data_IF_637461771895
#
_entry.id   IF_637461771895
#
_cell.length_a   1.000
_cell.length_b   1.000
_cell.length_c   1.000
_cell.angle_alpha   90.00
_cell.angle_beta   90.00
_cell.angle_gamma   90.00
#
_symmetry.space_group_name_H-M   'P 1'
#
loop_
_entity.id
_entity.type
_entity.pdbx_description
1 polymer ?
#
# COMPACT_ATOMS: atom_id res chain seq x y z
N UNK A 1 15.16 -10.25 -3.14
CA UNK A 1 14.94 -8.67 -2.97
C UNK A 1 13.98 -9.09 -1.21
N UNK A 2 14.04 -7.84 -0.83
CA UNK A 2 12.93 -8.05 0.53
C UNK A 2 12.38 -6.87 0.45
N UNK A 3 11.39 -6.89 0.93
CA UNK A 3 10.64 -5.34 1.92
C UNK A 3 11.54 -5.61 2.93
N UNK A 4 10.74 -3.90 3.32
CA UNK A 4 11.18 -3.14 4.17
C UNK A 4 10.33 -2.37 5.28
N UNK A 5 10.34 -2.33 6.32
CA UNK A 5 9.03 -1.35 6.91
C UNK A 5 9.61 -0.94 8.10
N UNK A 6 8.69 0.08 8.44
CA UNK A 6 8.61 1.34 9.47
C UNK A 6 7.49 1.67 9.75
N UNK A 7 7.65 2.33 11.36
CA UNK A 7 6.36 3.25 11.08
C UNK A 7 6.45 4.74 11.19
N UNK A 8 7.58 5.45 11.06
CA UNK A 8 8.24 6.51 10.86
C UNK A 8 7.84 6.79 8.89
N UNK A 9 7.33 7.92 8.94
CA UNK A 9 6.35 8.43 7.85
C UNK A 9 7.51 9.36 6.98
N UNK A 10 8.44 9.91 7.52
CA UNK A 10 9.70 10.78 7.11
C UNK A 10 10.53 9.64 5.98
N UNK A 11 10.75 8.47 7.10
CA UNK A 11 12.11 7.37 6.46
C UNK A 11 10.84 6.73 5.19
N UNK A 12 9.50 6.51 5.48
CA UNK A 12 9.09 5.65 4.19
C UNK A 12 8.94 6.68 3.51
N UNK A 13 8.87 7.99 3.26
CA UNK A 13 8.49 8.90 1.83
C UNK A 13 9.79 9.12 1.43
N UNK A 14 10.93 9.29 2.39
CA UNK A 14 12.27 9.10 1.88
C UNK A 14 12.79 8.09 1.19
N UNK A 15 12.42 7.05 0.88
CA UNK A 15 12.05 5.87 0.07
C UNK A 15 11.30 5.71 -0.94
N UNK A 16 9.78 5.85 -0.60
CA UNK A 16 8.60 5.28 -1.64
C UNK A 16 8.29 6.81 -2.74
N UNK A 17 8.32 8.03 -2.15
CA UNK A 17 7.82 9.25 -2.20
C UNK A 17 7.97 9.10 -3.94
N UNK A 18 9.21 8.83 -4.46
CA UNK A 18 9.31 8.67 -6.18
C UNK A 18 8.66 7.92 -7.15
N UNK A 19 8.22 7.15 -6.17
CA UNK A 19 7.39 5.64 -7.01
C UNK A 19 5.76 6.62 -6.78
N UNK A 20 5.42 6.23 -5.74
CA UNK A 20 3.97 6.85 -5.31
C UNK A 20 3.79 8.17 -6.29
N UNK A 21 4.45 9.30 -6.36
CA UNK A 21 4.05 10.55 -7.14
C UNK A 21 4.35 10.31 -8.70
N UNK A 22 4.97 8.94 -9.13
CA UNK A 22 4.97 8.59 -10.32
C UNK A 22 3.67 8.46 -11.50
N UNK A 23 2.86 7.87 -10.72
CA UNK A 23 0.89 7.79 -10.76
C UNK A 23 0.50 8.02 -9.81
N UNK A 24 0.13 9.57 -9.85
CA UNK A 24 -0.75 9.90 -8.61
C UNK A 24 -1.92 9.51 -8.23
N UNK A 25 -2.50 9.37 -9.69
CA UNK A 25 -3.89 9.25 -9.42
C UNK A 25 -4.40 8.24 -9.15
N UNK A 26 -3.29 6.72 -9.98
CA UNK A 26 -3.16 5.73 -8.97
C UNK A 26 -2.86 5.28 -7.80
N UNK A 27 -2.48 6.20 -7.26
CA UNK A 27 -1.74 6.73 -5.44
C UNK A 27 -2.21 7.48 -5.03
N UNK A 28 -3.56 8.08 -5.33
CA UNK A 28 -3.77 9.31 -4.68
C UNK A 28 -3.84 9.40 -3.45
N UNK A 29 -4.64 8.01 -2.53
CA UNK A 29 -5.04 7.46 -1.63
C UNK A 29 -4.14 7.45 -0.50
N UNK A 30 -2.92 6.55 -0.86
CA UNK A 30 -1.53 6.46 -0.56
C UNK A 30 -0.94 7.92 -0.53
N UNK A 31 -0.37 8.61 -1.17
CA UNK A 31 -0.49 9.97 -1.19
C UNK A 31 -0.85 10.90 -0.35
N UNK A 32 -1.79 10.57 0.33
CA UNK A 32 -3.00 11.92 1.10
C UNK A 32 -2.48 11.11 2.50
N UNK A 33 -3.01 9.65 2.43
CA UNK A 33 -2.68 8.96 3.64
C UNK A 33 -1.62 9.99 4.16
N UNK A 34 -0.65 9.33 3.50
CA UNK A 34 1.03 9.69 4.45
C UNK A 34 1.33 10.71 4.41
N UNK A 35 0.87 12.29 3.57
CA UNK A 35 1.12 13.30 3.99
C UNK A 35 -0.25 13.72 5.06
N UNK A 36 -0.70 13.00 5.28
CA UNK A 36 -1.67 13.40 6.45
C UNK A 36 -1.06 13.13 7.70
N UNK A 37 -0.55 11.85 7.72
CA UNK A 37 0.62 10.82 8.62
C UNK A 37 1.50 12.16 9.41
N UNK A 38 1.86 12.49 7.85
CA UNK A 38 3.56 13.74 8.13
C UNK A 38 3.48 14.91 8.75
N UNK A 39 2.06 15.21 8.62
CA UNK A 39 1.43 16.88 9.04
C UNK A 39 1.08 16.65 9.99
N UNK A 40 0.00 15.43 10.65
CA UNK A 40 -0.90 15.40 12.05
C UNK A 40 -0.23 14.19 12.82
N UNK A 41 0.27 13.69 12.59
CA UNK A 41 1.36 12.59 13.19
C UNK A 41 0.87 11.29 13.14
N UNK A 42 1.61 10.42 13.38
CA UNK A 42 1.35 8.84 13.19
C UNK A 42 0.34 8.43 13.61
N UNK A 43 -0.50 8.80 14.67
CA UNK A 43 -1.81 8.15 15.31
C UNK A 43 -2.71 9.27 15.05
N UNK A 44 -2.77 10.19 13.59
CA UNK A 44 -3.60 10.58 13.39
C UNK A 44 -5.21 9.55 13.22
N UNK A 45 -4.87 8.60 12.29
CA UNK A 45 -6.13 7.79 11.93
C UNK A 45 -6.68 6.59 13.15
N UNK A 46 -5.75 6.48 14.16
CA UNK A 46 -5.53 5.63 15.74
C UNK A 46 -5.09 6.11 16.01
N UNK A 47 -5.25 5.05 17.59
CA UNK A 47 -3.95 4.39 18.39
C UNK A 47 -2.68 3.90 18.22
N UNK A 48 -3.13 3.05 17.15
CA UNK A 48 -1.91 1.96 16.75
C UNK A 48 -1.31 2.66 16.06
N UNK A 49 0.42 2.15 15.59
CA UNK A 49 1.58 2.88 14.97
C UNK A 49 0.55 2.59 13.47
N UNK A 50 0.90 2.98 12.02
CA UNK A 50 0.95 2.62 10.60
C UNK A 50 1.89 1.72 10.78
N UNK A 51 2.13 0.98 9.75
CA UNK A 51 2.81 -0.06 8.94
C UNK A 51 3.14 0.30 7.30
N UNK A 52 4.07 1.02 7.33
CA UNK A 52 4.47 1.79 6.19
C UNK A 52 5.68 0.53 6.12
N UNK A 53 5.88 -0.15 4.37
CA UNK A 53 6.78 -0.70 3.32
C UNK A 53 6.78 -0.34 2.28
N UNK A 54 7.81 -0.54 1.75
CA UNK A 54 8.23 -0.66 0.22
C UNK A 54 8.85 -1.78 -0.19
N UNK A 55 8.86 -2.05 -1.60
CA UNK A 55 9.68 -3.24 -2.11
C UNK A 55 10.51 -2.55 -3.41
N UNK A 56 12.18 -3.28 -3.44
CA UNK A 56 12.64 -2.39 -3.92
C UNK A 56 12.95 -3.95 -5.39
N UNK A 57 12.85 -3.44 -6.25
CA UNK A 57 13.13 -4.41 -7.70
C UNK A 57 14.26 -4.40 -7.96
N UNK A 58 15.05 -5.38 -8.85
CA UNK A 58 15.95 -5.47 -9.49
C UNK A 58 17.20 -4.15 -9.73
N UNK A 59 16.48 -3.23 -10.01
CA UNK A 59 17.34 -1.88 -9.78
C UNK A 59 17.54 -1.14 -9.22
N UNK A 60 16.99 -1.24 -7.42
CA UNK A 60 17.15 -1.19 -6.12
C UNK A 60 16.50 0.10 -6.30
N UNK A 61 15.49 0.04 -7.66
CA UNK A 61 14.24 1.70 -7.69
C UNK A 61 12.81 0.48 -6.26
N UNK A 62 12.31 1.50 -6.28
CA UNK A 62 10.83 1.11 -5.29
C UNK A 62 10.07 0.62 -6.25
N UNK A 63 9.56 -0.37 -6.73
CA UNK A 63 8.65 -1.18 -7.01
C UNK A 63 7.30 -1.45 -6.74
N UNK A 64 7.11 -1.17 -5.07
CA UNK A 64 5.57 -1.82 -4.15
C UNK A 64 5.81 -1.19 -2.72
N UNK A 65 4.67 -0.55 -2.57
CA UNK A 65 4.48 -0.47 -1.29
C UNK A 65 3.42 -0.63 -0.72
N UNK A 66 3.50 -0.63 1.08
CA UNK A 66 2.48 -0.77 1.53
C UNK A 66 2.28 -0.13 2.45
N UNK A 67 0.82 0.49 2.73
CA UNK A 67 0.37 1.48 3.72
C UNK A 67 -0.34 1.59 4.60
N UNK A 68 -0.39 1.03 5.86
CA UNK A 68 -1.64 0.32 6.56
C UNK A 68 -1.55 1.43 7.85
N UNK A 69 -3.11 2.17 8.10
CA UNK A 69 -2.88 2.93 9.13
C UNK A 69 -4.55 2.51 10.08
N UNK A 70 -4.24 1.71 11.00
CA UNK A 70 -5.26 1.08 11.46
C UNK A 70 -5.93 2.11 12.36
N UNK A 71 -7.39 2.00 12.33
CA UNK A 71 -8.28 0.66 11.70
C UNK A 71 -8.61 0.33 10.59
N UNK A 72 -7.79 0.69 9.22
CA UNK A 72 -7.94 0.49 8.28
C UNK A 72 -7.34 -0.23 7.56
N UNK A 73 -7.76 -0.44 6.22
CA UNK A 73 -7.32 -1.47 5.74
C UNK A 73 -5.81 -1.33 5.13
N UNK A 74 -4.87 -2.43 4.98
CA UNK A 74 -4.11 -1.80 4.39
C UNK A 74 -3.98 -1.61 2.41
N UNK A 75 -3.25 -0.80 2.07
CA UNK A 75 -3.05 -0.10 0.64
C UNK A 75 -1.75 -0.54 -0.19
N UNK A 76 -1.81 -1.37 -0.83
CA UNK A 76 -0.56 -2.07 -1.79
C UNK A 76 -0.93 -1.32 -3.25
N UNK A 77 -0.05 -0.74 -3.31
CA UNK A 77 0.69 0.31 -4.89
C UNK A 77 1.69 -0.07 -5.36
N UNK A 78 1.77 -0.13 -6.64
CA UNK A 78 2.55 -0.33 -7.91
C UNK A 78 2.96 -2.25 -8.05
N UNK A 79 2.64 -2.64 -6.66
CA UNK A 79 3.27 -4.36 -6.14
C UNK A 79 3.27 -4.83 -7.46
N UNK A 80 4.35 -5.83 -7.53
CA UNK A 80 4.54 -6.61 -8.62
C UNK A 80 4.40 -7.65 -7.93
N UNK A 81 4.07 -8.98 -9.19
CA UNK A 81 3.39 -10.73 -8.40
C UNK A 81 4.64 -10.76 -7.51
N UNK A 82 5.90 -11.10 -8.37
CA UNK A 82 7.24 -11.55 -7.38
C UNK A 82 7.25 -11.03 -6.11
N UNK A 83 6.48 -9.72 -5.76
CA UNK A 83 6.75 -9.47 -4.34
C UNK A 83 5.47 -9.81 -3.54
N UNK A 84 4.61 -10.78 -3.55
CA UNK A 84 3.48 -10.83 -3.02
C UNK A 84 3.80 -11.89 -2.09
N UNK A 85 4.83 -12.92 -2.58
CA UNK A 85 5.41 -14.30 -1.86
C UNK A 85 6.43 -13.67 -0.38
N UNK A 86 7.12 -12.70 -1.12
CA UNK A 86 7.99 -12.29 -0.14
C UNK A 86 6.80 -11.21 0.88
N UNK A 87 6.32 -10.65 0.58
CA UNK A 87 5.22 -9.74 1.67
C UNK A 87 4.57 -11.11 2.74
N UNK A 88 4.19 -11.92 2.16
CA UNK A 88 2.94 -13.15 3.19
C UNK A 88 4.69 -13.47 4.28
N UNK A 89 5.74 -13.87 3.50
CA UNK A 89 6.37 -14.25 4.39
C UNK A 89 7.04 -13.48 5.58
N UNK A 90 7.09 -12.07 5.15
CA UNK A 90 8.13 -11.15 5.58
C UNK A 90 7.22 -10.65 6.90
N UNK A 91 5.43 -10.05 6.68
CA UNK A 91 4.60 -10.24 7.91
C UNK A 91 4.49 -12.05 8.45
N UNK A 92 4.76 -12.67 8.24
CA UNK A 92 4.46 -14.05 8.88
C UNK A 92 3.17 -14.28 9.66
N UNK A 93 3.20 -14.77 10.49
CA UNK A 93 1.77 -14.84 11.34
C UNK A 93 1.59 -13.07 12.08
N UNK A 94 2.09 -11.67 11.40
CA UNK A 94 2.11 -10.74 11.65
C UNK A 94 0.82 -10.02 11.66
N UNK A 95 0.91 -8.65 11.65
CA UNK A 95 -0.33 -7.73 11.44
C UNK A 95 -1.19 -7.89 11.05
N UNK A 96 -2.51 -8.08 11.75
CA UNK A 96 -3.90 -8.46 10.78
C UNK A 96 -4.50 -7.50 9.97
N UNK A 97 -4.00 -8.41 9.01
CA UNK A 97 -4.40 -8.06 7.99
C UNK A 97 -6.13 -7.75 7.44
N UNK A 98 -6.46 -6.79 8.42
CA UNK A 98 -8.10 -7.12 8.31
C UNK A 98 -8.70 -6.89 6.66
N UNK A 99 -8.07 -5.94 6.16
CA UNK A 99 -8.45 -5.81 4.77
C UNK A 99 -7.21 -5.50 3.64
N UNK A 100 -7.07 -5.60 2.43
CA UNK A 100 -6.38 -5.23 1.73
C UNK A 100 -7.10 -4.23 0.57
N UNK A 101 -6.63 -3.16 0.51
CA UNK A 101 -6.95 -2.65 -0.86
C UNK A 101 -5.78 -3.02 -2.06
N UNK A 102 -5.37 -3.32 -3.32
CA UNK A 102 -4.45 -3.38 -4.20
C UNK A 102 -5.03 -3.97 -6.01
N UNK A 103 -4.38 -3.59 -6.60
CA UNK A 103 -4.44 -3.90 -7.98
C UNK A 103 -5.27 -5.21 -7.61
N UNK A 104 -6.61 -5.86 -8.81
CA UNK A 104 -7.29 -6.81 -8.87
C UNK A 104 -6.24 -8.26 -8.70
N UNK A 105 -5.43 -7.72 -9.43
CA UNK A 105 -4.72 -9.02 -9.90
C UNK A 105 -3.73 -9.75 -8.42
N UNK A 106 -3.20 -8.59 -8.16
CA UNK A 106 -2.60 -8.15 -6.96
C UNK A 106 -3.21 -8.70 -5.38
N UNK A 107 -4.50 -8.32 -5.24
CA UNK A 107 -5.34 -8.71 -4.86
C UNK A 107 -5.95 -10.45 -4.48
N UNK A 108 -5.97 -10.67 -6.20
CA UNK A 108 -6.39 -11.99 -5.96
C UNK A 108 -4.92 -12.69 -5.71
N UNK A 109 -3.79 -12.86 -6.65
CA UNK A 109 -2.84 -13.03 -5.84
C UNK A 109 -2.79 -13.41 -4.30
N UNK A 110 -2.81 -12.19 -3.69
CA UNK A 110 -3.02 -12.31 -1.88
C UNK A 110 -4.14 -13.14 -1.32
N UNK A 111 -5.15 -13.08 -1.85
CA UNK A 111 -6.29 -13.93 -1.68
C UNK A 111 -6.29 -15.17 -1.15
N UNK A 112 -5.33 -15.98 -2.79
CA UNK A 112 -4.79 -17.54 -2.81
C UNK A 112 -3.64 -17.64 -1.76
N UNK A 113 -2.72 -16.95 -0.97
CA UNK A 113 -2.23 -17.26 0.13
C UNK A 113 -2.98 -17.10 1.34
N UNK A 114 -3.46 -15.96 1.53
CA UNK A 114 -4.27 -15.91 2.94
C UNK A 114 -5.78 -17.01 3.06
N UNK A 115 -6.01 -17.67 3.48
CA UNK A 115 -7.51 -18.45 3.74
C UNK A 115 -8.36 -17.71 4.29
N UNK A 116 -9.38 -17.62 3.73
CA UNK A 116 -10.64 -17.11 4.42
C UNK A 116 -10.34 -15.59 3.68
N UNK A 117 -9.94 -14.94 3.11
CA UNK A 117 -10.32 -13.85 2.22
C UNK A 117 -11.35 -14.02 1.42
N UNK A 118 -12.07 -12.30 1.28
CA UNK A 118 -13.37 -12.90 -0.25
C UNK A 118 -12.87 -11.32 -0.70
N UNK A 119 -13.40 -10.88 -1.90
CA UNK A 119 -13.64 -9.83 -2.48
C UNK A 119 -15.01 -8.83 -1.91
N UNK A 120 -14.38 -7.95 -0.92
CA UNK A 120 -15.93 -6.65 -0.23
C UNK A 120 -15.74 -6.22 -1.51
N UNK A 121 -14.82 -5.46 -2.39
CA UNK A 121 -15.21 -3.92 -3.11
C UNK A 121 -14.69 -4.56 -4.46
N UNK A 122 -14.99 -4.27 -5.38
CA UNK A 122 -14.13 -3.42 -6.85
C UNK A 122 -14.42 -2.40 -7.00
N UNK A 123 -12.98 -1.22 -7.77
CA UNK A 123 -13.02 -0.46 -7.69
C UNK A 123 -12.87 -0.04 -9.21
N UNK A 124 -13.49 0.91 -10.01
CA UNK A 124 -12.54 1.02 -11.55
C UNK A 124 -12.41 2.49 -11.55
N UNK A 125 -11.15 2.88 -11.59
CA UNK A 125 -10.74 4.37 -12.28
C UNK A 125 -11.09 4.74 -13.65
N UNK A 126 -11.66 5.46 -14.07
CA UNK A 126 -12.60 6.12 -15.12
C UNK A 126 -11.38 7.10 -15.09
N UNK A 127 -11.02 7.72 -16.69
CA UNK A 127 -11.01 8.95 -17.22
C UNK A 127 -11.85 9.53 -17.70
N UNK A 128 -12.08 10.78 -16.74
CA UNK A 128 -12.90 11.89 -17.06
C UNK A 128 -12.62 12.63 -18.67
N UNK A 129 -13.83 12.57 -19.76
CA UNK A 129 -13.80 12.88 -20.61
C UNK A 129 -14.18 14.63 -20.72
N UNK A 130 -13.78 15.10 -21.91
CA UNK A 130 -14.26 16.20 -22.07
C UNK A 130 -15.21 16.93 -21.42
N UNK A 131 -15.78 18.34 -19.64
CA UNK A 131 -16.34 18.90 -18.95
C UNK A 131 -17.78 19.26 -20.43
N UNK A 132 -18.29 18.80 -20.78
CA UNK A 132 -19.38 19.53 -21.11
C UNK A 132 -20.37 20.35 -20.07
N UNK A 133 -21.06 22.01 -20.91
CA UNK A 133 -21.75 22.80 -19.95
C UNK A 133 -23.40 21.82 -19.93
#
# INVERSE_FOLDING_TARGET
>A
MTWTFTDDVDVFLAAADPSLAARPVEHTVALTVTERLRRSGAHHYGDDDPLLGWWRGADGAVAGTLVRTPPHAALLNAVPPEAVEPLVEALGAGPDLDGVDADRDIAALLAARLPGCRTEQEQRLYRLGTLRP
#
